data_IF_481539419199
#
_entry.id   IF_481539419199
#
_cell.length_a   1.000
_cell.length_b   1.000
_cell.length_c   1.000
_cell.angle_alpha   90.00
_cell.angle_beta   90.00
_cell.angle_gamma   90.00
#
_symmetry.space_group_name_H-M   'P 1'
#
loop_
_entity.id
_entity.type
_entity.pdbx_description
1 polymer ?
#
# COMPACT_ATOMS: atom_id res chain seq x y z
N UNK A 1 11.74 0.75 8.52
CA UNK A 1 10.60 0.00 9.04
C UNK A 1 8.83 0.65 8.58
N UNK A 2 7.99 0.28 7.60
CA UNK A 2 6.90 0.61 7.06
C UNK A 2 5.82 0.41 8.13
N UNK A 3 5.27 1.23 8.51
CA UNK A 3 4.00 1.66 9.57
C UNK A 3 2.84 2.15 8.86
N UNK A 4 1.74 2.05 8.86
CA UNK A 4 0.38 2.16 8.56
C UNK A 4 -0.56 2.21 9.69
N UNK A 5 -1.05 3.70 9.78
CA UNK A 5 -1.81 3.57 10.97
C UNK A 5 -3.46 4.76 10.32
N UNK A 6 -4.23 3.32 10.62
CA UNK A 6 -5.81 4.08 10.09
C UNK A 6 -6.05 4.15 8.92
N UNK A 7 -4.95 3.28 8.07
CA UNK A 7 -5.69 3.67 6.40
C UNK A 7 -7.15 3.06 6.03
N UNK A 8 -8.02 3.81 5.69
CA UNK A 8 -9.00 3.81 4.93
C UNK A 8 -9.38 4.37 3.80
N UNK A 9 -9.98 3.16 2.92
CA UNK A 9 -9.93 3.24 1.44
C UNK A 9 -11.53 3.30 1.13
N UNK A 10 -11.94 4.37 0.50
CA UNK A 10 -13.34 4.15 -0.44
C UNK A 10 -13.24 4.35 -1.98
N UNK A 11 -14.11 2.58 -2.75
CA UNK A 11 -13.82 2.97 -3.54
C UNK A 11 -15.81 3.14 -4.25
N UNK A 12 -16.19 4.16 -4.59
CA UNK A 12 -17.19 4.65 -5.06
C UNK A 12 -18.08 4.77 -3.59
N UNK A 13 -19.23 4.28 -3.04
CA UNK A 13 -20.17 4.03 -1.77
C UNK A 13 -19.30 2.68 -0.89
N UNK A 14 -18.36 1.71 -1.44
CA UNK A 14 -17.93 1.01 -0.64
C UNK A 14 -16.62 1.01 0.24
N UNK A 15 -16.73 1.58 1.64
CA UNK A 15 -15.42 0.53 2.03
C UNK A 15 -14.74 -0.19 2.22
N UNK A 16 -13.48 0.04 1.46
CA UNK A 16 -13.00 -1.51 1.03
C UNK A 16 -11.84 -1.60 1.98
N UNK A 17 -10.95 -0.92 2.27
CA UNK A 17 -9.81 -0.80 3.29
C UNK A 17 -10.60 -0.20 5.07
N UNK A 18 -11.14 -0.56 5.96
CA UNK A 18 -11.17 -0.33 7.26
C UNK A 18 -10.39 -0.25 8.23
N UNK A 19 -10.08 1.06 8.78
CA UNK A 19 -9.19 1.23 10.20
C UNK A 19 -7.47 0.28 9.95
N UNK A 20 -7.31 0.13 8.67
CA UNK A 20 -5.86 -0.94 8.77
C UNK A 20 -5.15 -0.04 9.42
N UNK A 21 -4.38 -1.10 10.61
CA UNK A 21 -3.13 -0.90 11.12
C UNK A 21 -2.15 -1.28 11.15
N UNK A 22 -0.43 -1.42 10.73
CA UNK A 22 0.23 -2.40 10.99
C UNK A 22 1.59 -1.87 11.02
N UNK A 23 2.35 -2.52 11.65
CA UNK A 23 3.86 -2.14 11.23
C UNK A 23 4.70 -3.49 10.62
N UNK A 24 5.65 -2.97 9.50
CA UNK A 24 6.29 -4.67 9.46
C UNK A 24 7.65 -3.85 9.03
N UNK A 25 8.84 -5.00 9.30
CA UNK A 25 10.18 -4.74 9.22
C UNK A 25 10.38 -4.72 7.88
N UNK A 26 11.72 -3.81 6.79
CA UNK A 26 11.97 -3.97 5.94
C UNK A 26 13.06 -4.49 5.51
N UNK A 27 14.14 -5.25 6.34
CA UNK A 27 15.02 -5.70 6.00
C UNK A 27 15.02 -7.17 5.80
N UNK A 28 15.48 -7.55 4.67
CA UNK A 28 15.55 -8.95 4.15
C UNK A 28 13.98 -9.90 3.93
N UNK A 29 12.85 -9.16 4.32
CA UNK A 29 11.66 -9.81 4.33
C UNK A 29 10.77 -10.34 3.17
N UNK A 30 10.52 -11.57 2.47
CA UNK A 30 9.28 -11.26 1.79
C UNK A 30 8.07 -11.15 2.77
N UNK A 31 7.23 -10.29 2.28
CA UNK A 31 5.55 -10.55 3.13
C UNK A 31 4.40 -10.61 2.22
N UNK A 32 4.00 -11.55 2.45
CA UNK A 32 2.85 -11.97 1.72
C UNK A 32 1.48 -11.72 2.44
N UNK A 33 1.25 -11.36 2.02
CA UNK A 33 -0.96 -10.86 2.36
C UNK A 33 -1.96 -11.73 1.34
N UNK A 34 -2.40 -12.32 2.80
CA UNK A 34 -2.92 -13.81 2.22
C UNK A 34 -4.40 -13.23 2.76
N UNK A 35 -5.73 -14.00 2.35
CA UNK A 35 -7.17 -13.72 2.82
C UNK A 35 -7.60 -14.06 1.46
N UNK A 36 -9.27 -14.00 1.66
CA UNK A 36 -10.00 -14.77 0.60
C UNK A 36 -10.34 -13.81 -0.64
N UNK A 37 -10.99 -14.40 -1.35
CA UNK A 37 -11.16 -12.96 -2.71
C UNK A 37 -11.95 -12.31 -2.13
N UNK A 38 -11.87 -10.62 -2.64
CA UNK A 38 -12.17 -9.70 -2.76
C UNK A 38 -12.37 -9.08 -0.94
N UNK A 39 -11.07 -9.43 -0.23
CA UNK A 39 -10.78 -9.12 0.89
C UNK A 39 -10.16 -7.65 0.97
N UNK A 40 -9.56 -7.18 -0.16
CA UNK A 40 -9.12 -6.16 0.21
C UNK A 40 -7.97 -6.06 -0.37
N UNK A 41 -7.25 -6.92 -0.36
CA UNK A 41 -6.08 -7.05 -0.84
C UNK A 41 -4.51 -6.01 -1.85
N UNK A 42 -5.65 -6.74 -3.15
CA UNK A 42 -4.98 -5.69 -4.52
C UNK A 42 -5.12 -4.28 -4.12
N UNK A 43 -6.37 -4.16 -3.15
CA UNK A 43 -6.41 -2.67 -2.82
C UNK A 43 -5.81 -1.66 -2.09
N UNK A 44 -5.33 -2.90 -1.30
CA UNK A 44 -4.32 -2.23 -0.28
C UNK A 44 -2.80 -2.24 -0.82
N UNK A 45 -1.81 -2.61 -1.74
CA UNK A 45 -1.59 -3.07 -2.40
C UNK A 45 -1.15 -1.14 -2.85
N UNK A 46 -2.66 -1.11 -3.97
CA UNK A 46 -2.50 0.02 -4.71
C UNK A 46 -2.79 1.53 -4.19
N UNK A 47 -3.74 0.92 -2.53
CA UNK A 47 -3.44 2.12 -1.98
C UNK A 47 -1.88 2.58 -1.38
N UNK A 48 -0.98 1.78 -1.29
CA UNK A 48 0.43 1.72 -1.03
C UNK A 48 1.40 2.64 -1.83
N UNK A 49 0.76 2.10 -2.96
CA UNK A 49 1.52 2.67 -4.17
C UNK A 49 1.01 4.19 -4.66
N UNK A 50 -0.19 4.44 -4.44
CA UNK A 50 -0.52 5.70 -4.71
C UNK A 50 -1.86 5.84 -5.68
N UNK A 51 -1.90 4.38 -6.11
CA UNK A 51 -2.70 4.45 -7.23
C UNK A 51 -4.26 4.68 -6.64
N UNK A 52 -4.94 4.62 -5.45
CA UNK A 52 -5.80 4.61 -5.12
C UNK A 52 -5.65 5.53 -3.66
N UNK A 53 -6.38 6.88 -3.51
CA UNK A 53 -6.22 7.41 -2.84
C UNK A 53 -7.10 7.25 -1.53
N UNK A 54 -6.08 7.26 -0.95
CA UNK A 54 -6.88 6.83 0.84
C UNK A 54 -6.23 7.49 1.62
N UNK A 55 -6.99 7.50 3.11
CA UNK A 55 -6.84 8.19 3.73
C UNK A 55 -5.80 7.62 5.63
N UNK A 56 -5.10 8.40 6.40
CA UNK A 56 -4.53 7.65 7.53
C UNK A 56 -2.83 7.86 6.79
N UNK A 57 -2.40 7.13 8.12
CA UNK A 57 -1.11 7.35 8.05
C UNK A 57 -0.19 6.53 7.19
N UNK A 58 0.68 6.74 5.94
CA UNK A 58 1.78 5.68 5.20
C UNK A 58 3.15 6.57 5.54
N UNK A 59 4.02 5.74 6.78
CA UNK A 59 5.18 6.24 6.45
C UNK A 59 6.41 4.85 6.12
N UNK A 60 7.47 5.63 5.51
CA UNK A 60 8.59 4.29 5.21
C UNK A 60 9.64 4.97 6.05
N UNK A 61 10.02 3.93 6.95
CA UNK A 61 11.43 4.84 7.46
C UNK A 61 11.17 6.05 8.46
N UNK A 62 9.75 6.44 9.14
CA UNK A 62 9.53 7.22 9.71
C UNK A 62 8.79 8.39 9.04
N UNK A 63 9.54 8.58 7.12
CA UNK A 63 8.89 9.69 6.49
C UNK A 63 7.50 9.32 5.72
N UNK A 64 6.53 10.28 5.23
CA UNK A 64 6.08 9.74 4.63
C UNK A 64 6.62 8.72 3.28
N UNK A 65 5.49 7.96 2.76
CA UNK A 65 5.62 6.91 1.59
C UNK A 65 5.94 7.35 0.20
N UNK A 66 5.49 8.72 0.03
CA UNK A 66 5.52 9.34 -0.81
C UNK A 66 6.95 9.84 -1.03
N UNK A 67 7.13 9.84 -0.22
CA UNK A 67 8.90 10.51 0.11
C UNK A 67 9.79 9.47 -0.84
N UNK A 68 9.49 8.13 -1.00
CA UNK A 68 10.16 7.33 -1.40
C UNK A 68 9.76 6.93 -3.05
N UNK A 69 9.12 7.30 -3.36
CA UNK A 69 8.27 7.16 -4.70
C UNK A 69 9.10 6.11 -5.86
N UNK A 70 9.84 6.75 -5.97
CA UNK A 70 11.55 6.38 -6.91
C UNK A 70 11.99 4.69 -6.39
N UNK A 71 12.23 5.03 -5.28
CA UNK A 71 12.65 3.39 -4.74
C UNK A 71 11.38 2.34 -4.17
N UNK A 72 10.46 2.84 -4.78
CA UNK A 72 8.70 1.24 -4.67
C UNK A 72 8.98 1.49 -6.35
N UNK A 73 9.24 -0.31 -5.81
CA UNK A 73 8.80 -0.66 -7.76
C UNK A 73 7.57 -1.25 -7.23
N UNK A 74 6.52 -1.80 -8.81
CA UNK A 74 5.24 -2.86 -8.42
C UNK A 74 5.14 -3.92 -9.46
N UNK A 75 5.61 -4.85 -9.68
CA UNK A 75 5.61 -6.05 -10.37
C UNK A 75 4.47 -6.73 -10.01
N UNK A 76 3.68 -6.82 -11.35
CA UNK A 76 2.43 -6.82 -11.75
C UNK A 76 2.57 -8.36 -12.77
N UNK A 77 2.24 -9.63 -12.84
CA UNK A 77 2.16 -10.35 -13.76
C UNK A 77 1.60 -9.96 -15.12
N UNK A 78 0.80 -9.24 -15.36
CA UNK A 78 0.65 -9.55 -16.84
C UNK A 78 0.80 -8.10 -17.40
N UNK A 79 1.69 -6.72 -16.88
CA UNK A 79 1.45 -5.82 -16.85
C UNK A 79 3.35 -5.20 -16.74
N UNK A 80 4.13 -6.07 -16.12
CA UNK A 80 5.55 -5.77 -16.16
C UNK A 80 5.87 -4.54 -15.04
N UNK A 81 7.36 -4.42 -15.20
CA UNK A 81 7.53 -3.05 -13.52
C UNK A 81 6.64 -2.21 -14.11
N UNK A 82 6.22 -1.30 -13.16
CA UNK A 82 6.04 -0.11 -12.87
C UNK A 82 6.88 0.81 -11.92
N UNK A 83 7.70 1.99 -12.36
CA UNK A 83 8.25 2.78 -11.69
C UNK A 83 6.72 3.90 -10.91
N UNK A 84 7.04 4.32 -9.74
CA UNK A 84 6.34 4.72 -8.81
C UNK A 84 6.59 6.63 -9.06
N UNK A 85 5.48 7.45 -9.64
CA UNK A 85 5.66 8.74 -9.34
C UNK A 85 4.30 8.96 -8.49
N UNK A 86 4.48 10.12 -7.46
CA UNK A 86 4.07 10.17 -6.55
C UNK A 86 3.18 11.64 -6.98
N UNK A 87 2.21 11.95 -8.05
CA UNK A 87 2.19 13.66 -8.28
C UNK A 87 1.78 14.67 -7.38
#
# INVERSE_FOLDING_TARGET
MLKVNHLNLFLGRKHVLKDITFSLPISGEIIGIVGPNRAGKSSLLKAFIGEFKATGEQTLYDRPIHTYSTQIYYLHSTKGTYRFRFS
#
